data_IF_006566948897
#
_entry.id   IF_006566948897
#
_cell.length_a   1.000
_cell.length_b   1.000
_cell.length_c   1.000
_cell.angle_alpha   90.00
_cell.angle_beta   90.00
_cell.angle_gamma   90.00
#
_symmetry.space_group_name_H-M   'P 1'
#
loop_
_entity.id
_entity.type
_entity.pdbx_description
1 polymer ?
#
# COMPACT_ATOMS: atom_id res chain seq x y z
N UNK A 1 -31.66 5.12 -19.68
CA UNK A 1 -32.37 4.10 -18.88
C UNK A 1 -31.36 2.83 -19.58
N UNK A 2 -31.07 2.05 -18.38
CA UNK A 2 -30.46 0.25 -17.84
C UNK A 2 -31.15 -0.03 -16.73
N UNK A 3 -31.70 -0.73 -16.33
CA UNK A 3 -32.38 -1.11 -15.39
C UNK A 3 -31.33 -2.50 -14.54
N UNK A 4 -31.84 -2.31 -13.40
CA UNK A 4 -31.30 -4.13 -12.52
C UNK A 4 -32.35 -3.73 -11.46
N UNK A 5 -34.08 -4.66 -11.98
CA UNK A 5 -35.05 -5.00 -11.15
C UNK A 5 -33.93 -5.74 -10.08
N UNK A 6 -34.50 -5.52 -8.72
CA UNK A 6 -34.55 -6.31 -7.26
C UNK A 6 -36.27 -6.09 -6.76
N UNK A 7 -36.86 -6.99 -6.60
CA UNK A 7 -37.80 -7.01 -6.26
C UNK A 7 -37.96 -7.73 -4.93
N UNK A 8 -39.01 -8.00 -3.92
CA UNK A 8 -38.80 -7.91 -2.55
C UNK A 8 -38.63 -9.15 -2.19
N UNK A 9 -37.81 -9.83 -1.13
CA UNK A 9 -37.60 -11.17 -1.29
C UNK A 9 -38.12 -11.08 0.40
N UNK A 10 -39.52 -11.80 0.56
CA UNK A 10 -40.26 -12.04 1.41
C UNK A 10 -40.07 -13.62 1.73
N UNK A 11 -38.94 -14.06 2.90
CA UNK A 11 -38.41 -15.01 3.70
C UNK A 11 -37.74 -14.83 4.84
N UNK A 12 -37.95 -15.39 6.23
CA UNK A 12 -37.29 -15.31 6.82
C UNK A 12 -35.84 -15.41 6.77
N UNK A 13 -35.43 -14.42 7.44
CA UNK A 13 -33.94 -14.03 7.49
C UNK A 13 -33.23 -15.02 8.23
N UNK A 14 -32.40 -16.23 6.95
CA UNK A 14 -31.34 -17.36 7.68
C UNK A 14 -29.71 -16.57 7.87
N UNK A 15 -29.71 -16.62 8.96
CA UNK A 15 -27.89 -16.09 9.21
C UNK A 15 -27.12 -16.55 8.60
N UNK A 16 -26.61 -16.19 8.08
CA UNK A 16 -24.98 -16.67 6.91
C UNK A 16 -24.03 -17.57 8.04
N UNK A 17 -23.85 -18.33 7.96
CA UNK A 17 -22.80 -19.09 8.55
C UNK A 17 -21.34 -18.18 8.31
N UNK A 18 -20.58 -18.05 9.48
CA UNK A 18 -19.98 -16.82 9.38
C UNK A 18 -18.50 -17.82 8.81
N UNK A 19 -18.24 -17.32 7.41
CA UNK A 19 -16.56 -17.79 7.32
C UNK A 19 -15.65 -17.32 8.27
N UNK A 20 -14.82 -18.31 8.80
CA UNK A 20 -13.77 -17.21 9.29
C UNK A 20 -12.69 -16.52 8.30
N UNK A 21 -12.44 -15.21 8.87
CA UNK A 21 -11.93 -14.18 8.70
C UNK A 21 -10.81 -15.08 7.80
N UNK A 22 -9.91 -14.73 6.91
CA UNK A 22 -7.97 -14.67 6.57
C UNK A 22 -7.67 -14.00 7.62
N UNK A 23 -7.34 -14.75 8.27
CA UNK A 23 -6.02 -14.83 9.80
C UNK A 23 -4.84 -14.01 8.70
N UNK A 24 -3.86 -13.44 9.05
CA UNK A 24 -2.50 -13.06 8.76
C UNK A 24 -2.05 -14.26 9.27
N UNK A 25 -1.13 -15.07 8.87
CA UNK A 25 -0.56 -16.22 9.62
C UNK A 25 0.69 -15.20 9.80
N UNK A 26 0.46 -15.19 11.81
CA UNK A 26 1.35 -14.30 12.06
C UNK A 26 2.77 -15.53 12.10
N UNK A 27 3.48 -15.36 11.30
CA UNK A 27 4.79 -15.83 11.15
C UNK A 27 5.58 -14.41 11.98
N UNK A 28 5.16 -14.77 13.24
CA UNK A 28 6.45 -13.79 13.88
C UNK A 28 7.82 -13.87 13.71
N UNK A 29 8.27 -14.95 13.15
CA UNK A 29 9.75 -15.47 13.35
C UNK A 29 10.48 -14.41 12.11
N UNK A 30 9.93 -14.01 11.04
CA UNK A 30 10.41 -12.74 10.28
C UNK A 30 10.78 -11.31 10.68
N UNK A 31 9.76 -11.09 11.87
CA UNK A 31 9.81 -9.97 12.26
C UNK A 31 11.32 -9.10 13.56
N UNK A 32 11.70 -10.38 14.12
CA UNK A 32 12.59 -10.28 15.58
C UNK A 32 13.65 -10.94 15.03
N UNK A 33 13.94 -11.54 13.62
CA UNK A 33 15.57 -12.12 13.82
C UNK A 33 15.60 -10.87 12.77
N UNK A 34 17.12 -10.65 12.99
CA UNK A 34 17.72 -9.55 12.44
C UNK A 34 17.93 -9.95 11.28
N UNK A 35 17.20 -9.46 9.61
CA UNK A 35 17.64 -9.72 8.21
C UNK A 35 19.17 -9.13 8.27
N UNK A 36 19.67 -9.94 7.60
CA UNK A 36 21.08 -10.19 7.18
C UNK A 36 21.58 -9.46 8.12
N UNK A 37 22.00 -9.21 9.36
CA UNK A 37 22.34 -9.79 9.99
C UNK A 37 24.28 -9.62 10.08
N UNK A 38 24.74 -10.35 9.37
CA UNK A 38 25.81 -10.76 8.35
C UNK A 38 26.33 -10.11 7.51
N UNK A 39 25.14 -8.76 7.17
CA UNK A 39 25.51 -7.92 5.81
C UNK A 39 25.76 -6.56 6.70
N UNK A 40 27.27 -6.73 7.22
CA UNK A 40 27.28 -5.55 7.91
C UNK A 40 28.46 -4.76 6.56
N UNK A 41 28.76 -5.59 5.70
CA UNK A 41 29.25 -5.01 4.34
C UNK A 41 29.36 -3.36 3.67
N UNK A 42 27.74 -2.88 3.79
CA UNK A 42 27.59 -1.39 3.80
C UNK A 42 28.69 -0.58 4.69
N UNK A 43 28.05 -0.91 6.23
CA UNK A 43 28.72 0.10 7.25
C UNK A 43 30.19 -0.22 7.54
N UNK A 44 30.91 -1.05 7.13
CA UNK A 44 32.00 -1.47 6.25
C UNK A 44 33.07 -0.65 5.97
N UNK A 45 32.43 -0.47 4.89
CA UNK A 45 32.50 0.10 3.22
C UNK A 45 32.09 2.00 3.84
N UNK A 46 31.64 1.97 4.53
CA UNK A 46 31.09 3.56 4.51
C UNK A 46 30.04 3.83 3.18
N UNK A 47 29.33 2.53 3.04
CA UNK A 47 27.85 2.79 1.81
C UNK A 47 26.84 2.92 2.25
N UNK A 48 26.15 3.81 1.51
CA UNK A 48 24.63 4.20 2.30
C UNK A 48 23.48 2.80 1.75
N UNK A 49 22.58 2.44 2.47
CA UNK A 49 21.93 1.43 1.66
C UNK A 49 20.67 2.32 1.66
N UNK A 50 19.79 2.15 0.13
CA UNK A 50 18.58 2.10 -0.11
C UNK A 50 17.69 1.30 -0.32
N UNK A 51 16.49 0.93 0.85
CA UNK A 51 15.53 0.18 0.17
C UNK A 51 14.47 0.33 -0.25
N UNK A 52 14.32 0.58 -1.45
CA UNK A 52 13.28 1.09 -2.91
C UNK A 52 11.61 -0.47 -3.10
N UNK A 53 10.20 0.34 -2.86
CA UNK A 53 9.58 -0.24 -2.80
C UNK A 53 8.45 0.29 -3.81
N UNK A 54 7.70 0.24 -4.81
CA UNK A 54 6.27 0.41 -5.71
C UNK A 54 5.32 0.27 -4.59
N UNK A 55 3.81 0.98 -4.21
CA UNK A 55 2.88 0.86 -3.93
C UNK A 55 1.95 1.50 -5.54
N UNK A 56 0.31 0.98 -5.21
CA UNK A 56 -0.41 0.89 -6.13
C UNK A 56 -1.67 1.68 -5.10
N UNK A 57 -2.13 2.83 -6.10
CA UNK A 57 -2.76 3.80 -5.07
C UNK A 57 -4.25 3.67 -6.45
N UNK A 58 -5.56 2.85 -5.72
CA UNK A 58 -6.52 2.92 -6.28
C UNK A 58 -7.34 4.69 -5.71
N UNK A 59 -7.56 5.31 -6.94
CA UNK A 59 -8.50 6.68 -6.91
C UNK A 59 -9.67 6.25 -6.08
N UNK A 60 -10.26 4.52 -6.49
CA UNK A 60 -11.32 4.62 -5.45
C UNK A 60 -11.57 3.92 -4.17
N UNK A 61 -12.77 5.00 -3.65
CA UNK A 61 -12.88 5.20 -2.17
C UNK A 61 -13.04 3.82 -1.62
N UNK A 62 -12.59 4.49 -0.42
CA UNK A 62 -12.37 2.28 -0.20
C UNK A 62 -13.52 2.83 1.32
N UNK A 63 -14.47 1.70 0.89
CA UNK A 63 -15.66 1.49 1.92
C UNK A 63 -15.34 0.81 3.36
N UNK A 64 -15.20 2.04 4.03
CA UNK A 64 -14.97 1.35 5.86
C UNK A 64 -15.90 1.59 6.73
N UNK A 65 -15.84 1.54 7.94
CA UNK A 65 -16.91 1.90 9.32
C UNK A 65 -17.21 3.29 8.96
N UNK A 66 -18.68 3.57 8.84
CA UNK A 66 -19.17 4.76 8.79
C UNK A 66 -20.04 5.04 9.82
N UNK A 67 -20.69 6.67 10.25
CA UNK A 67 -21.28 6.72 11.37
C UNK A 67 -22.09 7.18 11.00
N UNK A 68 -22.94 6.80 9.92
CA UNK A 68 -24.54 6.79 9.18
C UNK A 68 -25.44 6.29 10.17
N UNK A 69 -26.25 6.43 10.21
CA UNK A 69 -27.38 6.72 11.10
C UNK A 69 -27.69 4.72 11.19
N UNK A 70 -28.01 4.06 12.54
CA UNK A 70 -28.10 2.88 12.67
C UNK A 70 -29.41 2.38 11.58
N UNK A 71 -29.35 1.38 10.63
CA UNK A 71 -30.49 0.87 9.78
C UNK A 71 -30.58 1.52 8.42
N UNK A 72 -30.04 2.75 8.11
CA UNK A 72 -29.66 3.27 6.81
C UNK A 72 -28.69 3.45 6.28
N UNK A 73 -28.76 2.53 5.45
CA UNK A 73 -27.47 2.20 4.39
C UNK A 73 -27.13 3.24 3.83
N UNK A 74 -25.91 4.36 4.19
CA UNK A 74 -25.33 5.15 3.14
C UNK A 74 -24.78 5.03 1.73
N UNK A 75 -25.38 5.74 1.27
CA UNK A 75 -25.34 6.18 -0.17
C UNK A 75 -23.77 6.98 -0.72
N UNK A 76 -22.57 6.16 -0.92
CA UNK A 76 -21.92 6.71 -1.17
C UNK A 76 -21.71 7.11 -3.05
N UNK A 77 -21.64 8.38 -3.08
CA UNK A 77 -21.43 9.25 -4.50
C UNK A 77 -19.96 9.43 -4.91
N UNK A 78 -19.70 8.20 -5.80
CA UNK A 78 -18.21 8.03 -6.36
C UNK A 78 -18.14 7.98 -8.01
N UNK A 79 -17.25 9.14 -8.64
CA UNK A 79 -17.00 8.37 -9.60
C UNK A 79 -16.30 7.29 -9.80
N UNK A 80 -16.64 6.79 -10.67
CA UNK A 80 -16.13 5.48 -11.26
C UNK A 80 -14.78 5.18 -11.92
N UNK A 81 -14.07 5.87 -12.05
CA UNK A 81 -12.92 5.95 -12.67
C UNK A 81 -12.12 4.85 -12.15
N UNK A 82 -11.76 3.78 -12.77
CA UNK A 82 -10.18 3.07 -12.14
C UNK A 82 -9.03 3.80 -12.77
N UNK A 83 -8.96 4.95 -12.25
CA UNK A 83 -7.71 5.55 -12.01
C UNK A 83 -6.90 5.13 -10.91
N UNK A 84 -5.33 4.84 -11.04
CA UNK A 84 -4.46 4.45 -9.90
C UNK A 84 -3.60 6.08 -10.41
N UNK A 85 -2.61 5.69 -9.48
CA UNK A 85 -1.75 6.22 -8.97
C UNK A 85 -0.43 5.34 -8.70
N UNK A 86 0.52 5.27 -9.48
CA UNK A 86 1.77 4.20 -8.49
C UNK A 86 2.63 5.65 -7.62
N UNK A 87 3.40 5.06 -6.56
CA UNK A 87 4.28 5.47 -6.12
C UNK A 87 5.62 4.88 -6.18
N UNK A 88 6.52 5.24 -6.49
CA UNK A 88 7.99 4.43 -5.65
C UNK A 88 8.53 5.14 -4.51
N UNK A 89 8.89 4.64 -3.87
CA UNK A 89 9.48 5.08 -2.60
C UNK A 89 10.98 4.54 -2.31
N UNK A 90 11.68 5.29 -1.79
CA UNK A 90 13.18 4.92 -1.22
C UNK A 90 13.47 5.49 0.22
N UNK A 91 13.51 4.35 1.04
CA UNK A 91 14.18 4.79 2.45
C UNK A 91 15.89 4.47 2.58
N UNK A 92 16.36 5.40 2.85
CA UNK A 92 17.97 5.75 2.54
C UNK A 92 18.26 5.74 4.43
N UNK A 93 19.49 4.65 4.71
CA UNK A 93 20.20 4.71 5.88
C UNK A 93 21.56 5.05 5.47
N UNK A 94 21.74 6.25 6.33
CA UNK A 94 23.29 6.40 6.39
C UNK A 94 24.02 5.86 7.16
N UNK A 95 25.44 5.31 6.62
CA UNK A 95 26.25 4.59 7.15
C UNK A 95 26.69 5.12 8.22
N UNK A 96 27.12 6.13 7.85
CA UNK A 96 28.16 7.36 8.68
C UNK A 96 27.25 8.59 9.59
N UNK A 97 26.24 8.78 9.15
CA UNK A 97 25.52 10.01 9.91
C UNK A 97 24.13 8.90 11.21
N UNK A 98 23.65 7.96 11.09
CA UNK A 98 22.97 7.53 11.40
C UNK A 98 21.21 7.85 11.29
N UNK A 99 21.41 8.54 9.53
CA UNK A 99 20.23 9.38 9.48
C UNK A 99 19.57 8.49 8.28
N UNK A 100 18.02 8.65 8.43
CA UNK A 100 17.05 8.08 7.62
C UNK A 100 16.59 8.89 6.51
N UNK A 101 16.27 8.49 5.81
CA UNK A 101 15.55 9.98 4.57
C UNK A 101 14.44 8.97 3.70
N UNK A 102 13.38 9.70 3.76
CA UNK A 102 12.10 8.91 2.89
C UNK A 102 12.17 9.85 1.40
N UNK A 103 12.58 9.26 0.65
CA UNK A 103 12.52 10.02 -1.15
C UNK A 103 10.90 9.19 -1.81
N UNK A 104 9.88 9.74 -2.22
CA UNK A 104 9.51 9.42 -3.12
C UNK A 104 8.56 10.04 -4.05
N UNK A 105 8.22 9.59 -5.15
CA UNK A 105 7.45 10.15 -6.37
C UNK A 105 6.33 9.54 -6.68
N UNK A 106 5.31 10.09 -7.33
CA UNK A 106 3.97 9.47 -7.74
C UNK A 106 3.51 10.10 -8.97
N UNK A 107 3.18 8.67 -9.64
CA UNK A 107 2.97 8.67 -11.35
C UNK A 107 1.49 8.39 -11.22
N UNK A 108 1.01 8.67 -12.87
CA UNK A 108 -0.38 8.51 -12.63
C UNK A 108 -0.79 7.63 -13.32
N UNK A 109 0.68 6.51 -13.91
CA UNK A 109 1.26 5.65 -14.83
C UNK A 109 1.91 4.72 -13.65
N UNK A 110 1.80 3.32 -13.95
CA UNK A 110 2.78 2.55 -13.79
C UNK A 110 4.38 3.00 -13.82
N UNK A 111 5.09 2.20 -12.96
CA UNK A 111 6.35 2.99 -12.79
C UNK A 111 7.15 2.12 -13.50
N UNK A 112 7.57 2.45 -14.96
CA UNK A 112 8.58 1.81 -16.07
C UNK A 112 9.73 2.15 -15.37
N UNK A 113 10.96 1.73 -16.17
CA UNK A 113 12.04 1.38 -16.09
C UNK A 113 12.64 3.06 -15.85
N UNK A 114 12.51 3.86 -17.41
CA UNK A 114 12.97 5.20 -17.00
C UNK A 114 12.80 6.35 -16.05
N UNK A 115 11.33 6.01 -15.34
CA UNK A 115 10.89 6.16 -13.76
C UNK A 115 12.11 5.92 -12.49
N UNK A 116 11.99 4.96 -12.70
CA UNK A 116 12.97 4.19 -11.51
C UNK A 116 14.24 4.76 -11.81
N UNK A 117 14.77 4.52 -12.98
CA UNK A 117 16.27 5.05 -13.16
C UNK A 117 16.74 6.88 -13.06
N UNK A 118 15.72 7.29 -12.88
CA UNK A 118 15.60 9.01 -12.83
C UNK A 118 15.46 9.12 -11.29
N UNK A 119 14.63 8.37 -10.76
CA UNK A 119 14.89 8.18 -9.28
C UNK A 119 15.40 8.06 -8.57
N UNK A 120 16.41 7.11 -8.79
CA UNK A 120 17.32 6.64 -8.57
C UNK A 120 18.67 7.62 -8.70
N UNK A 121 18.59 8.52 -9.67
CA UNK A 121 19.50 9.73 -10.02
C UNK A 121 19.33 10.63 -9.07
N UNK A 122 18.20 10.88 -8.91
CA UNK A 122 17.63 11.89 -8.00
C UNK A 122 17.68 11.78 -6.46
N UNK A 123 17.98 10.19 -5.98
CA UNK A 123 18.80 10.34 -4.42
C UNK A 123 19.70 10.15 -4.50
N UNK A 124 20.09 9.46 -5.82
CA UNK A 124 21.67 9.67 -5.59
C UNK A 124 22.75 11.21 -5.62
N UNK A 125 21.41 11.96 -5.91
CA UNK A 125 22.61 13.62 -5.82
C UNK A 125 21.97 14.01 -4.42
N UNK A 126 21.08 13.59 -3.38
CA UNK A 126 20.93 14.02 -2.29
C UNK A 126 21.50 13.03 -0.86
N UNK A 127 22.51 12.05 -1.47
CA UNK A 127 23.13 11.24 -1.01
C UNK A 127 24.45 11.47 -0.33
#
# INVERSE_FOLDING_TARGET
MCGVCCGPCNGPARSPDRCPRARRAEDRSWAWTGMAAHEKKARRSGRNIVLIDETGLMLQPLIRRTWAPRGQTPVMYCWDRHDRLSVIAGLTLASRRRRIGLYFAVHEKNVANEELERFLREVQRHL
#
